data_IF_848110296258
#
_entry.id   IF_848110296258
#
_cell.length_a   1.000
_cell.length_b   1.000
_cell.length_c   1.000
_cell.angle_alpha   90.00
_cell.angle_beta   90.00
_cell.angle_gamma   90.00
#
_symmetry.space_group_name_H-M   'P 1'
#
loop_
_entity.id
_entity.type
_entity.pdbx_description
1 polymer ?
#
# COMPACT_ATOMS: atom_id res chain seq x y z
N UNK A 1 0.01 20.67 -16.40
CA UNK A 1 1.30 19.86 -15.67
C UNK A 1 0.07 18.35 -15.37
N UNK A 2 0.29 17.37 -15.83
CA UNK A 2 -0.19 16.05 -15.24
C UNK A 2 0.16 15.79 -13.43
N UNK A 3 -0.80 15.57 -12.87
CA UNK A 3 -1.04 14.94 -11.47
C UNK A 3 0.09 13.81 -11.35
N UNK A 4 1.00 13.62 -10.83
CA UNK A 4 1.73 12.62 -10.42
C UNK A 4 0.74 11.53 -9.71
N UNK A 5 0.42 10.16 -10.13
CA UNK A 5 -0.39 9.30 -9.57
C UNK A 5 -0.24 8.52 -7.86
N UNK A 6 -1.18 8.59 -7.17
CA UNK A 6 -1.23 8.59 -5.66
C UNK A 6 -0.90 7.20 -5.33
N UNK A 7 -0.29 7.29 -3.93
CA UNK A 7 -0.77 6.05 -3.52
C UNK A 7 -0.83 6.26 -1.92
N UNK A 8 -1.73 5.13 -1.15
CA UNK A 8 -2.21 4.94 -0.09
C UNK A 8 -1.91 3.53 0.86
N UNK A 9 -1.90 4.09 2.10
CA UNK A 9 -1.58 2.63 2.87
C UNK A 9 -2.44 2.91 4.00
N UNK A 10 -3.81 2.39 3.99
CA UNK A 10 -5.08 2.30 4.96
C UNK A 10 -4.51 0.93 5.87
N UNK A 11 -4.68 0.97 7.33
CA UNK A 11 -4.29 -0.02 7.99
C UNK A 11 -6.05 0.13 8.93
N UNK A 12 -6.59 -1.22 8.55
CA UNK A 12 -7.73 -1.31 8.61
C UNK A 12 -7.97 -2.56 9.57
N UNK A 13 -8.82 -2.38 10.67
CA UNK A 13 -9.49 -3.11 12.05
C UNK A 13 -10.41 -3.84 11.48
N UNK A 14 -10.31 -4.89 10.34
CA UNK A 14 -11.53 -5.95 9.74
C UNK A 14 -11.11 -7.09 10.69
N UNK A 15 -12.09 -8.27 10.23
CA UNK A 15 -11.84 -9.28 10.60
C UNK A 15 -10.33 -10.00 11.58
N UNK A 16 -9.31 -9.66 10.91
CA UNK A 16 -8.08 -9.22 10.85
C UNK A 16 -7.41 -7.53 10.71
N UNK A 17 -6.81 -7.23 12.06
CA UNK A 17 -6.12 -6.33 11.51
C UNK A 17 -4.85 -6.45 10.01
N UNK A 18 -4.90 -5.97 9.02
CA UNK A 18 -4.48 -5.57 7.68
C UNK A 18 -4.07 -4.31 7.31
N UNK A 19 -3.08 -4.02 6.43
CA UNK A 19 -2.85 -3.07 5.71
C UNK A 19 -3.32 -3.12 4.21
N UNK A 20 -4.26 -1.88 3.80
CA UNK A 20 -4.60 -2.10 2.37
C UNK A 20 -3.69 -1.26 1.82
N UNK A 21 -3.05 -1.92 0.69
CA UNK A 21 -1.70 -0.80 -0.07
C UNK A 21 -2.59 -0.38 -1.52
N UNK A 22 -2.42 0.94 -2.00
CA UNK A 22 -2.98 1.20 -3.09
C UNK A 22 -2.51 2.15 -3.78
N UNK A 23 -2.51 1.80 -5.33
CA UNK A 23 -1.99 3.07 -6.35
C UNK A 23 -2.64 3.58 -7.11
N UNK A 24 -2.97 4.41 -7.53
CA UNK A 24 -3.63 4.97 -8.69
C UNK A 24 -2.95 4.29 -9.96
N UNK A 25 -3.97 3.99 -10.31
CA UNK A 25 -4.09 3.45 -12.06
C UNK A 25 -5.26 3.66 -12.87
N UNK A 26 -5.45 4.32 -13.90
CA UNK A 26 -6.36 4.77 -14.93
C UNK A 26 -7.61 5.19 -14.26
N UNK A 27 -7.64 5.98 -13.25
CA UNK A 27 -8.40 6.51 -12.38
C UNK A 27 -8.94 5.86 -11.16
N UNK A 28 -8.66 5.02 -10.69
CA UNK A 28 -8.71 4.15 -9.61
C UNK A 28 -7.29 3.69 -8.87
N UNK A 29 -8.19 3.01 -7.83
CA UNK A 29 -6.93 2.66 -6.29
C UNK A 29 -7.28 1.17 -6.99
N UNK A 30 -6.16 0.54 -7.40
CA UNK A 30 -5.94 -0.38 -7.59
C UNK A 30 -4.95 -0.97 -6.26
N UNK A 31 -5.86 -2.15 -5.47
CA UNK A 31 -5.84 -2.55 -4.02
C UNK A 31 -5.22 -3.29 -3.37
N UNK A 32 -4.45 -4.03 -2.77
CA UNK A 32 -4.21 -5.13 -2.16
C UNK A 32 -4.32 -5.06 -0.33
N UNK A 33 -4.76 -5.98 0.01
CA UNK A 33 -4.87 -6.38 1.28
C UNK A 33 -3.49 -7.01 2.25
N UNK A 34 -2.70 -6.53 2.58
CA UNK A 34 -1.20 -7.15 2.89
C UNK A 34 -1.46 -7.30 4.72
N UNK A 35 -1.79 -8.56 5.31
CA UNK A 35 -1.99 -9.13 6.40
C UNK A 35 -0.68 -8.65 7.11
N UNK A 36 0.42 -8.04 6.94
CA UNK A 36 1.30 -8.29 7.82
C UNK A 36 2.35 -6.64 7.80
N UNK A 37 1.45 -5.75 6.98
CA UNK A 37 1.98 -4.79 6.21
C UNK A 37 3.33 -4.83 5.46
N UNK A 38 3.74 -3.32 5.15
CA UNK A 38 5.29 -3.25 4.16
C UNK A 38 6.36 -4.06 5.19
N UNK A 39 7.56 -4.06 5.07
CA UNK A 39 8.30 -4.06 5.30
C UNK A 39 9.56 -3.27 4.24
N UNK A 40 10.49 -3.57 5.67
CA UNK A 40 11.63 -1.79 4.49
C UNK A 40 12.57 -3.55 4.70
N UNK A 41 12.51 -4.73 4.74
CA UNK A 41 13.63 -5.57 4.69
C UNK A 41 13.61 -6.13 3.15
N UNK A 42 14.39 -5.84 2.40
CA UNK A 42 14.40 -6.51 0.92
C UNK A 42 14.06 -8.11 0.51
N UNK A 43 14.39 -8.94 2.02
CA UNK A 43 14.24 -10.22 1.71
C UNK A 43 13.30 -10.83 2.21
N UNK A 44 12.13 -9.69 2.99
CA UNK A 44 11.18 -10.29 3.42
C UNK A 44 10.33 -10.01 2.34
N UNK A 45 9.26 -11.09 2.12
CA UNK A 45 8.31 -11.27 0.92
C UNK A 45 6.92 -11.47 1.90
N UNK A 46 6.23 -9.98 1.86
CA UNK A 46 4.60 -9.98 2.23
C UNK A 46 3.60 -10.53 1.43
N UNK A 47 2.95 -11.39 1.53
CA UNK A 47 1.88 -11.83 0.93
C UNK A 47 0.85 -10.43 0.82
N UNK A 48 0.25 -10.09 -0.33
CA UNK A 48 -0.94 -9.38 -1.08
C UNK A 48 -1.48 -10.09 -1.61
N UNK A 49 -3.08 -9.35 -1.14
CA UNK A 49 -3.94 -9.97 -1.79
C UNK A 49 -4.57 -9.28 -2.38
N UNK A 50 -4.66 -9.24 -4.02
CA UNK A 50 -5.32 -8.37 -4.42
C UNK A 50 -6.81 -8.40 -4.51
N UNK A 51 -7.16 -7.05 -4.14
CA UNK A 51 -8.87 -6.49 -3.82
C UNK A 51 -10.06 -5.80 -4.54
N UNK A 52 -10.73 -5.32 -4.54
CA UNK A 52 -11.55 -4.74 -5.87
C UNK A 52 -11.05 -3.43 -5.40
N UNK A 53 -11.24 -2.63 -6.49
CA UNK A 53 -10.76 -1.60 -7.01
C UNK A 53 -11.53 -0.43 -6.28
N UNK A 54 -10.91 0.94 -6.11
CA UNK A 54 -11.65 1.63 -4.25
C UNK A 54 -11.07 2.80 -5.69
N UNK A 55 -12.48 4.09 -5.45
CA UNK A 55 -12.22 5.72 -5.69
C UNK A 55 -11.30 5.99 -5.41
N UNK A 56 -10.61 7.32 -5.82
CA UNK A 56 -9.81 8.24 -5.75
C UNK A 56 -9.97 9.03 -4.33
N UNK A 57 -11.22 9.23 -4.34
CA UNK A 57 -11.73 9.65 -2.80
C UNK A 57 -11.68 8.85 -1.88
N UNK A 58 -11.55 7.77 -1.90
CA UNK A 58 -11.23 6.57 -0.84
C UNK A 58 -9.83 6.61 -0.16
N UNK A 59 -8.98 7.25 -0.88
CA UNK A 59 -7.69 7.72 -0.52
C UNK A 59 -7.62 8.38 0.77
N UNK A 60 -8.33 9.53 0.73
CA UNK A 60 -8.63 10.34 2.20
C UNK A 60 -9.22 9.89 3.27
N UNK A 61 -10.31 8.77 2.72
CA UNK A 61 -10.94 8.05 4.28
C UNK A 61 -10.10 7.60 5.44
N UNK A 62 -10.57 8.19 6.57
CA UNK A 62 -10.65 7.70 8.22
C UNK A 62 -12.10 7.13 8.49
N UNK A 63 -12.31 6.27 9.20
CA UNK A 63 -13.29 6.38 10.09
C UNK A 63 -13.53 4.80 10.78
N UNK A 64 -14.80 5.22 11.47
CA UNK A 64 -15.64 3.60 11.61
C UNK A 64 -16.48 2.95 10.83
N UNK A 65 -16.46 1.90 10.28
CA UNK A 65 -17.55 1.05 9.60
C UNK A 65 -18.57 0.43 10.62
N UNK A 66 -19.85 1.39 11.08
CA UNK A 66 -20.45 1.32 12.25
C UNK A 66 -21.32 -0.26 11.98
N UNK A 67 -21.24 -1.07 10.50
CA UNK A 67 -21.82 -1.91 10.24
C UNK A 67 -21.10 -3.32 9.94
N UNK A 68 -19.62 -3.04 10.79
CA UNK A 68 -18.50 -3.84 10.69
C UNK A 68 -19.17 -5.20 11.69
N UNK A 69 -19.27 -6.51 10.68
CA UNK A 69 -19.86 -7.65 11.61
C UNK A 69 -18.16 -8.36 12.31
N UNK A 70 -17.17 -7.67 12.11
CA UNK A 70 -15.95 -8.00 12.56
C UNK A 70 -14.61 -7.09 12.65
N UNK A 71 -14.22 -7.44 13.72
CA UNK A 71 -13.06 -6.52 14.19
C UNK A 71 -13.81 -4.44 14.43
N UNK A 72 -13.23 -3.92 14.56
CA UNK A 72 -13.34 -2.38 15.25
C UNK A 72 -14.29 -1.80 13.79
N UNK A 73 -13.80 -2.15 12.85
CA UNK A 73 -14.31 -1.31 11.47
C UNK A 73 -13.40 -0.44 10.97
N UNK A 74 -12.41 -0.08 11.77
CA UNK A 74 -11.87 1.60 11.94
C UNK A 74 -10.60 1.74 11.08
N UNK A 75 -10.48 2.52 10.39
CA UNK A 75 -9.42 2.40 9.08
C UNK A 75 -9.26 4.14 9.42
N UNK A 76 -7.36 3.81 9.30
CA UNK A 76 -6.64 5.01 9.57
C UNK A 76 -5.82 4.99 7.84
N UNK A 77 -5.10 6.32 7.69
CA UNK A 77 -4.83 6.60 6.33
C UNK A 77 -3.00 6.61 7.21
N UNK A 78 -2.65 5.39 6.91
CA UNK A 78 -1.31 5.05 7.67
C UNK A 78 -0.33 5.52 6.98
N UNK A 79 -0.02 5.67 5.74
CA UNK A 79 1.06 6.53 4.69
C UNK A 79 0.29 6.95 3.23
N UNK A 80 1.07 7.76 2.91
CA UNK A 80 -0.01 8.57 1.91
C UNK A 80 1.26 9.24 1.03
N UNK A 81 0.95 9.73 -0.26
CA UNK A 81 1.90 10.22 -0.90
C UNK A 81 2.03 9.79 -2.24
N UNK A 82 2.93 10.10 -3.30
CA UNK A 82 3.03 10.04 -5.03
C UNK A 82 4.20 8.89 -5.35
N UNK A 83 3.45 8.17 -6.29
CA UNK A 83 4.61 7.06 -6.82
C UNK A 83 4.88 7.45 -8.38
N UNK A 84 6.51 6.69 -8.61
CA UNK A 84 6.56 6.49 -9.91
C UNK A 84 6.89 5.24 -10.67
N UNK A 85 6.47 5.03 -11.37
CA UNK A 85 6.49 3.94 -12.31
C UNK A 85 8.09 3.36 -13.00
N UNK A 86 8.66 2.44 -12.42
CA UNK A 86 9.40 2.16 -12.61
C UNK A 86 9.67 0.28 -13.68
N UNK A 87 8.38 0.25 -13.50
CA UNK A 87 8.20 -1.34 -14.82
C UNK A 87 8.72 -1.19 -15.64
N UNK A 88 9.66 -1.62 -16.34
CA UNK A 88 10.42 -1.90 -17.62
C UNK A 88 10.35 -3.35 -18.60
N UNK A 89 9.85 -3.67 -19.57
CA UNK A 89 9.96 -4.77 -20.42
C UNK A 89 11.75 -5.17 -20.37
N UNK A 90 11.84 -6.61 -21.27
CA UNK A 90 13.30 -6.80 -21.55
C UNK A 90 13.97 -6.06 -22.52
N UNK A 91 13.28 -5.12 -22.99
CA UNK A 91 13.87 -4.20 -23.80
C UNK A 91 14.10 -2.70 -23.13
N UNK A 92 13.90 -2.87 -22.09
CA UNK A 92 14.21 -1.50 -21.29
C UNK A 92 12.74 -0.16 -21.37
N UNK A 93 12.29 -0.74 -21.99
CA UNK A 93 10.74 0.05 -22.34
C UNK A 93 10.60 0.32 -20.99
N UNK A 94 9.45 1.35 -20.97
CA UNK A 94 8.37 1.89 -19.66
C UNK A 94 7.02 0.80 -20.16
N UNK A 95 6.67 0.20 -18.84
CA UNK A 95 5.70 -0.62 -19.60
C UNK A 95 4.36 0.02 -18.57
N UNK A 96 3.15 0.12 -18.92
CA UNK A 96 1.94 1.21 -18.46
C UNK A 96 1.84 0.17 -17.11
N UNK A 97 1.36 0.95 -15.77
CA UNK A 97 0.91 0.45 -14.64
C UNK A 97 -0.25 -0.76 -15.04
N UNK A 98 -1.40 -0.39 -15.31
CA UNK A 98 -2.67 -1.12 -15.97
C UNK A 98 -1.64 -2.64 -16.48
N UNK A 99 -0.85 -2.67 -17.33
CA UNK A 99 -0.10 -3.85 -18.22
C UNK A 99 0.70 -4.29 -17.42
N UNK A 100 1.18 -3.51 -16.57
CA UNK A 100 2.36 -4.18 -15.53
C UNK A 100 1.58 -5.47 -14.36
N UNK A 101 0.16 -4.53 -14.01
CA UNK A 101 -0.92 -5.31 -13.35
C UNK A 101 -1.08 -6.73 -14.29
N UNK A 102 -1.42 -6.44 -15.28
CA UNK A 102 -2.05 -7.44 -16.13
C UNK A 102 -1.14 -8.79 -16.18
N UNK A 103 0.52 -8.28 -16.47
CA UNK A 103 1.60 -9.24 -16.53
C UNK A 103 1.98 -9.95 -15.45
N UNK A 104 1.36 -9.30 -14.06
CA UNK A 104 1.68 -10.12 -12.75
C UNK A 104 2.68 -8.96 -12.04
N UNK A 105 3.54 -8.32 -13.09
CA UNK A 105 4.37 -7.59 -11.98
C UNK A 105 4.90 -6.35 -12.16
N UNK A 106 4.86 -5.67 -11.15
CA UNK A 106 4.98 -3.92 -11.29
C UNK A 106 6.07 -3.67 -9.49
N UNK A 107 6.66 -2.67 -10.64
CA UNK A 107 7.63 -2.02 -9.74
C UNK A 107 7.60 -0.46 -9.86
N UNK A 108 7.40 0.01 -8.72
CA UNK A 108 7.13 1.28 -8.38
C UNK A 108 8.35 2.37 -7.51
N UNK A 109 8.73 3.36 -7.36
CA UNK A 109 9.08 4.23 -6.70
C UNK A 109 8.22 4.99 -5.79
N UNK A 110 8.04 4.64 -4.55
CA UNK A 110 6.96 5.80 -3.71
C UNK A 110 7.74 6.51 -3.18
N UNK A 111 6.71 7.88 -3.07
CA UNK A 111 7.24 9.17 -2.12
C UNK A 111 6.51 9.20 -1.36
N UNK A 112 6.29 8.57 0.11
CA UNK A 112 5.42 8.94 1.35
C UNK A 112 6.26 9.74 2.32
N UNK A 113 5.21 9.87 3.25
CA UNK A 113 5.66 9.62 4.68
C UNK A 113 6.52 9.18 5.35
N UNK A 114 6.23 7.64 5.59
CA UNK A 114 6.56 6.78 5.94
C UNK A 114 7.29 5.83 4.79
N UNK A 115 6.57 5.25 3.87
CA UNK A 115 7.40 4.24 2.57
C UNK A 115 8.16 5.51 1.57
N UNK A 116 9.28 5.05 1.43
CA UNK A 116 9.84 5.73 0.51
C UNK A 116 11.08 4.74 -0.36
N UNK A 117 11.58 4.84 -1.58
CA UNK A 117 12.15 4.02 -1.92
C UNK A 117 11.48 2.96 -3.36
N UNK A 118 12.02 2.05 -3.52
CA UNK A 118 11.61 1.26 -4.80
C UNK A 118 10.97 -0.03 -4.10
N UNK A 119 9.87 -0.48 -4.85
CA UNK A 119 8.56 -1.64 -3.94
C UNK A 119 8.34 -2.48 -5.03
N UNK A 120 8.16 -3.59 -5.01
CA UNK A 120 7.86 -4.72 -6.37
C UNK A 120 6.79 -5.70 -5.94
N UNK A 121 5.57 -5.42 -7.00
CA UNK A 121 4.43 -6.57 -6.48
C UNK A 121 4.58 -7.29 -7.61
N UNK A 122 4.33 -8.79 -7.42
CA UNK A 122 4.89 -9.71 -8.08
C UNK A 122 3.73 -10.45 -7.32
N UNK A 123 2.79 -11.13 -9.24
CA UNK A 123 1.86 -12.49 -8.87
C UNK A 123 2.83 -13.71 -8.16
N UNK A 124 2.25 -14.76 -7.49
CA UNK A 124 2.84 -16.02 -7.26
C UNK A 124 1.33 -16.75 -7.53
N UNK A 125 0.91 -17.24 -8.65
CA UNK A 125 -0.28 -18.10 -8.14
C UNK A 125 -1.61 -16.92 -8.24
N UNK A 126 -2.49 -17.27 -7.18
CA UNK A 126 -3.45 -16.46 -7.09
C UNK A 126 -3.03 -15.60 -6.56
N UNK A 127 -2.30 -14.93 -5.68
CA UNK A 127 -2.06 -14.18 -4.97
C UNK A 127 -0.75 -13.16 -5.07
N UNK A 128 -0.21 -12.04 -4.63
CA UNK A 128 0.49 -11.38 -4.92
C UNK A 128 1.84 -11.26 -3.49
N UNK A 129 2.86 -11.30 -4.05
CA UNK A 129 4.15 -10.82 -2.78
C UNK A 129 4.66 -9.19 -2.99
N UNK A 130 4.41 -8.48 -2.32
CA UNK A 130 5.02 -7.08 -2.00
C UNK A 130 6.06 -7.30 -1.26
N UNK A 131 7.30 -6.80 -1.84
CA UNK A 131 8.98 -6.35 -1.30
C UNK A 131 9.21 -5.51 -1.80
N UNK A 132 10.01 -5.08 -0.78
CA UNK A 132 11.19 -4.06 -0.95
C UNK A 132 12.24 -3.64 -1.62
N UNK A 133 12.55 -3.39 -2.51
CA UNK A 133 13.71 -3.56 -3.36
C UNK A 133 15.12 -2.71 -3.03
N UNK A 134 16.10 -3.64 -2.87
CA UNK A 134 17.05 -3.25 -2.40
C UNK A 134 17.66 -1.67 -2.74
N UNK A 135 17.51 -0.94 -2.11
CA UNK A 135 17.91 0.69 -2.48
C UNK A 135 18.61 1.49 -0.98
N UNK A 136 18.69 2.91 -0.95
CA UNK A 136 18.86 3.45 0.58
C UNK A 136 18.17 3.59 1.35
N UNK A 137 16.62 3.24 0.50
CA UNK A 137 15.57 3.51 1.45
C UNK A 137 14.98 1.94 2.33
N UNK A 138 16.03 0.93 1.76
CA UNK A 138 16.15 -0.36 2.49
C UNK A 138 16.75 -0.09 4.09
N UNK A 139 16.04 -0.52 4.99
CA UNK A 139 16.53 -0.60 6.15
C UNK A 139 15.84 -2.14 6.92
N UNK A 140 16.58 -3.43 7.25
CA UNK A 140 15.92 -4.61 7.78
C UNK A 140 16.01 -4.60 9.42
N UNK A 141 16.47 -3.29 9.85
CA UNK A 141 16.45 -3.15 11.44
C UNK A 141 15.12 -2.60 12.03
N UNK A 142 14.49 -1.87 11.16
CA UNK A 142 13.52 -0.57 10.73
C UNK A 142 11.65 -1.30 10.67
N UNK A 143 11.18 -1.50 11.68
CA UNK A 143 9.87 -2.12 11.52
C UNK A 143 8.83 -0.95 11.40
N UNK A 144 7.81 -0.06 10.55
CA UNK A 144 7.61 1.21 10.35
C UNK A 144 6.10 0.77 11.14
N UNK A 145 5.68 -0.25 10.75
CA UNK A 145 4.47 -0.92 11.18
C UNK A 145 4.23 -0.64 13.36
N UNK A 146 5.34 -0.67 13.54
CA UNK A 146 5.20 -0.76 15.03
C UNK A 146 5.55 0.75 15.74
N UNK A 147 6.88 1.37 15.01
CA UNK A 147 7.43 2.39 15.28
C UNK A 147 6.54 3.45 14.80
N UNK A 148 6.01 3.80 13.62
CA UNK A 148 4.82 4.58 13.01
C UNK A 148 3.63 4.16 13.28
N UNK A 149 2.88 3.89 14.00
CA UNK A 149 1.55 3.25 13.84
C UNK A 149 0.75 4.12 13.50
N UNK A 150 0.30 5.86 13.52
CA UNK A 150 -0.44 6.79 13.59
C UNK A 150 -0.97 7.20 12.33
N UNK A 151 -1.99 7.51 12.11
CA UNK A 151 -2.33 8.34 10.80
C UNK A 151 -1.65 9.34 10.64
N UNK A 152 -1.45 9.82 9.32
CA UNK A 152 -0.31 10.73 8.51
C UNK A 152 -1.34 11.79 8.32
N UNK A 153 -2.66 11.86 8.59
CA UNK A 153 -3.92 12.84 8.16
C UNK A 153 -4.24 13.01 9.86
N UNK A 154 -4.80 12.53 11.04
CA UNK A 154 -5.68 12.80 11.65
C UNK A 154 -4.69 12.79 13.19
N UNK A 155 -3.41 11.94 13.04
CA UNK A 155 -2.30 11.56 14.14
C UNK A 155 -2.65 10.55 14.71
N UNK A 156 -4.15 10.10 14.84
CA UNK A 156 -4.57 9.29 15.56
C UNK A 156 -4.21 7.43 15.38
N UNK A 157 -4.19 6.68 16.31
CA UNK A 157 -4.03 5.48 16.49
C UNK A 157 -4.95 4.35 16.00
N UNK A 158 -4.74 3.36 15.39
CA UNK A 158 -6.46 2.73 15.02
C UNK A 158 -6.85 2.26 15.65
N UNK A 159 -6.73 2.09 17.33
CA UNK A 159 -7.43 1.82 18.38
C UNK A 159 -8.15 3.43 18.88
N UNK A 160 -7.21 4.78 19.12
CA UNK A 160 -8.23 5.72 19.21
C UNK A 160 -9.07 6.40 17.70
N UNK A 161 -8.66 5.78 16.48
CA UNK A 161 -9.92 6.13 15.64
C UNK A 161 -11.13 4.88 16.13
N UNK A 162 -10.64 3.81 16.38
CA UNK A 162 -11.61 3.03 16.69
C UNK A 162 -12.90 3.20 18.04
N UNK A 163 -12.56 4.05 18.82
CA UNK A 163 -12.89 4.75 20.11
C UNK A 163 -13.61 5.91 20.08
N UNK A 164 -13.91 6.70 18.53
CA UNK A 164 -14.38 8.01 18.09
C UNK A 164 -15.64 7.87 17.60
#
# INVERSE_FOLDING_TARGET
MMSKPIFVVQLHDARRLHYDVRLEVDGVLKSWAVPRGPSLDPIVKRLAVFTTDHDLEYASYEGVHRDAQYGSGAVIVWDAGVYTNLTRDDRHKLVDPAEAIERGHLKVQLHGVKLNGAWAFTRTGADWLLVKVKDADADPGLDLTVTEPRSVLSGLTIEEMAAS
#
